data_IF_495044358839
#
_entry.id   IF_495044358839
#
_cell.length_a   1.000
_cell.length_b   1.000
_cell.length_c   1.000
_cell.angle_alpha   90.00
_cell.angle_beta   90.00
_cell.angle_gamma   90.00
#
_symmetry.space_group_name_H-M   'P 1'
#
loop_
_entity.id
_entity.type
_entity.pdbx_description
1 polymer ?
#
# COMPACT_ATOMS: atom_id res chain seq x y z
N UNK A 1 -16.10 -0.21 31.46
CA UNK A 1 -16.72 -0.38 30.24
C UNK A 1 -17.80 -1.27 30.47
N UNK A 2 -19.25 -1.05 30.56
CA UNK A 2 -19.82 -2.38 30.67
C UNK A 2 -20.64 -3.50 29.45
N UNK A 3 -19.97 -2.82 28.30
CA UNK A 3 -19.47 -4.10 27.35
C UNK A 3 -18.04 -4.79 27.59
N UNK A 4 -17.90 -6.06 27.79
CA UNK A 4 -16.35 -6.26 27.75
C UNK A 4 -15.50 -6.30 26.35
N UNK A 5 -14.64 -5.77 26.80
CA UNK A 5 -13.41 -5.94 25.71
C UNK A 5 -13.14 -6.70 24.22
N UNK A 6 -14.02 -8.07 25.38
CA UNK A 6 -13.75 -9.44 24.31
C UNK A 6 -14.50 -9.28 22.84
N UNK A 7 -15.83 -8.53 23.35
CA UNK A 7 -17.40 -9.09 23.02
C UNK A 7 -17.77 -7.71 22.63
N UNK A 8 -19.05 -7.61 21.41
CA UNK A 8 -19.60 -6.36 21.01
C UNK A 8 -20.95 -6.20 21.70
N UNK A 9 -21.34 -7.54 22.47
CA UNK A 9 -22.43 -7.56 23.65
C UNK A 9 -22.54 -8.33 24.47
N UNK A 10 -22.98 -7.72 25.67
CA UNK A 10 -23.67 -8.01 27.07
C UNK A 10 -25.43 -8.42 27.33
N UNK A 11 -25.49 -9.39 28.28
CA UNK A 11 -26.73 -9.46 28.21
C UNK A 11 -27.17 -8.26 29.71
N UNK A 12 -28.43 -8.02 29.87
CA UNK A 12 -28.45 -7.12 31.16
C UNK A 12 -28.75 -7.95 32.22
N UNK A 13 -28.95 -9.37 31.87
CA UNK A 13 -29.09 -10.53 33.00
C UNK A 13 -27.81 -10.73 33.78
N UNK A 14 -26.84 -10.67 32.86
CA UNK A 14 -25.03 -10.58 32.98
C UNK A 14 -24.60 -9.71 33.95
N UNK A 15 -24.79 -8.39 34.14
CA UNK A 15 -24.88 -7.47 34.84
C UNK A 15 -25.34 -6.78 35.98
N UNK A 16 -26.57 -7.60 36.31
CA UNK A 16 -27.63 -7.62 37.66
C UNK A 16 -26.52 -8.94 38.43
N UNK A 17 -26.41 -9.88 37.80
CA UNK A 17 -25.80 -11.13 38.33
C UNK A 17 -24.52 -10.68 38.80
N UNK A 18 -23.94 -11.76 39.40
CA UNK A 18 -22.24 -11.83 39.71
C UNK A 18 -21.45 -12.23 38.24
N UNK A 19 -20.65 -11.10 37.91
CA UNK A 19 -19.82 -11.01 38.98
C UNK A 19 -20.11 -9.21 39.14
N UNK A 20 -20.85 -8.53 38.07
CA UNK A 20 -21.06 -7.25 38.14
C UNK A 20 -22.09 -6.68 39.18
N UNK A 21 -23.24 -6.88 39.32
CA UNK A 21 -24.13 -7.00 40.73
C UNK A 21 -24.82 -5.34 40.51
N UNK A 22 -24.53 -4.74 39.16
CA UNK A 22 -25.08 -3.64 39.18
C UNK A 22 -26.82 -3.44 38.81
N UNK A 23 -27.45 -3.13 40.31
CA UNK A 23 -28.77 -3.10 40.42
C UNK A 23 -28.96 -2.78 41.76
N UNK A 24 -29.68 -1.88 42.09
CA UNK A 24 -30.19 -1.82 43.43
C UNK A 24 -31.67 -1.18 43.48
N UNK A 25 -31.78 -1.66 44.56
CA UNK A 25 -33.63 -1.79 45.57
C UNK A 25 -33.88 -1.13 46.80
N UNK A 26 -34.66 0.08 46.38
CA UNK A 26 -34.22 1.03 47.44
C UNK A 26 -35.61 0.25 48.77
N UNK A 27 -37.05 -0.18 48.05
CA UNK A 27 -37.68 -0.91 49.16
C UNK A 27 -37.43 -2.51 49.21
N UNK A 28 -36.77 -3.05 48.81
CA UNK A 28 -35.88 -4.64 49.18
C UNK A 28 -37.06 -6.10 48.85
N UNK A 29 -37.85 -5.36 47.63
CA UNK A 29 -38.88 -6.53 47.19
C UNK A 29 -37.92 -7.31 45.53
N UNK A 30 -36.83 -6.92 45.83
CA UNK A 30 -35.79 -7.18 44.40
C UNK A 30 -34.80 -8.62 44.97
N UNK A 31 -34.65 -8.52 46.75
CA UNK A 31 -33.77 -9.34 47.52
C UNK A 31 -34.00 -10.58 47.33
N UNK A 32 -32.90 -11.62 47.37
CA UNK A 32 -33.18 -13.00 47.42
C UNK A 32 -32.61 -13.93 46.40
N UNK A 33 -32.30 -14.88 46.19
CA UNK A 33 -32.47 -15.71 45.07
C UNK A 33 -33.46 -15.68 43.84
N UNK A 34 -32.98 -15.13 42.98
CA UNK A 34 -33.91 -14.71 42.00
C UNK A 34 -34.67 -14.02 41.98
N UNK A 35 -34.60 -12.88 43.07
CA UNK A 35 -35.41 -11.78 42.99
C UNK A 35 -35.73 -10.54 42.47
N UNK A 36 -34.71 -10.74 41.78
CA UNK A 36 -34.46 -9.13 40.17
C UNK A 36 -34.30 -10.33 39.01
N UNK A 37 -34.74 -10.08 37.65
CA UNK A 37 -34.41 -10.40 36.41
C UNK A 37 -34.64 -9.27 35.55
N UNK A 38 -33.84 -9.43 34.45
CA UNK A 38 -34.19 -8.85 33.09
C UNK A 38 -33.87 -9.18 32.17
N UNK A 39 -34.35 -8.69 31.16
CA UNK A 39 -34.15 -9.49 29.76
C UNK A 39 -33.73 -8.34 28.38
N UNK A 40 -33.17 -8.93 27.66
CA UNK A 40 -32.50 -7.76 26.32
C UNK A 40 -30.89 -7.78 26.77
N UNK A 41 -30.27 -6.79 26.29
CA UNK A 41 -28.45 -6.72 26.10
C UNK A 41 -27.98 -5.34 25.53
N UNK A 42 -26.94 -4.89 26.22
CA UNK A 42 -26.49 -3.60 25.78
C UNK A 42 -25.32 -4.28 24.42
N UNK A 43 -25.39 -3.58 23.40
CA UNK A 43 -24.15 -3.59 21.93
C UNK A 43 -23.24 -1.95 22.18
N UNK A 44 -22.50 -2.32 21.58
CA UNK A 44 -21.66 -1.71 21.14
C UNK A 44 -20.82 -1.77 19.60
N UNK A 45 -21.08 -0.98 18.76
CA UNK A 45 -20.63 -1.33 17.50
C UNK A 45 -19.51 -0.15 17.35
N UNK A 46 -18.32 -0.24 16.76
CA UNK A 46 -17.35 0.83 16.37
C UNK A 46 -16.78 0.72 14.99
N UNK A 47 -17.24 1.88 14.40
CA UNK A 47 -16.33 1.37 13.04
C UNK A 47 -15.85 2.94 12.89
N UNK A 48 -15.32 2.68 11.80
CA UNK A 48 -14.16 3.61 10.81
C UNK A 48 -14.68 4.51 10.01
N UNK A 49 -14.48 5.56 9.40
CA UNK A 49 -15.04 6.32 8.65
C UNK A 49 -15.81 5.55 7.12
N UNK A 50 -15.38 4.62 6.64
CA UNK A 50 -15.33 4.11 5.59
C UNK A 50 -16.90 2.91 6.03
N UNK A 51 -17.21 2.91 7.68
CA UNK A 51 -18.13 1.68 8.06
C UNK A 51 -17.36 0.74 8.11
N UNK A 52 -16.19 0.30 8.25
CA UNK A 52 -15.49 -1.21 8.40
C UNK A 52 -15.55 -1.39 10.10
N UNK A 53 -15.88 -2.48 10.85
CA UNK A 53 -15.50 -2.61 12.26
C UNK A 53 -14.27 -2.51 12.45
N UNK A 54 -13.69 -1.79 13.48
CA UNK A 54 -12.79 -1.44 14.73
C UNK A 54 -12.98 -2.49 15.77
N UNK A 55 -10.97 -2.88 15.90
CA UNK A 55 -11.05 -4.20 16.83
C UNK A 55 -11.20 -2.87 18.00
N UNK A 56 -11.32 -3.29 19.40
CA UNK A 56 -11.48 -2.93 20.45
C UNK A 56 -9.85 -2.20 20.51
N UNK A 57 -8.85 -3.59 20.74
CA UNK A 57 -7.20 -2.97 20.90
C UNK A 57 -6.68 -2.36 19.58
N UNK A 58 -7.18 -1.84 18.46
CA UNK A 58 -6.66 -1.14 17.58
C UNK A 58 -6.23 0.71 18.09
N UNK A 59 -5.23 0.68 17.69
CA UNK A 59 -4.74 2.41 17.83
C UNK A 59 -5.30 3.10 16.79
N UNK A 60 -6.74 3.89 17.46
CA UNK A 60 -7.00 4.80 16.18
C UNK A 60 -6.11 5.50 15.58
N UNK A 61 -6.38 6.12 14.07
CA UNK A 61 -5.08 6.96 13.74
C UNK A 61 -6.10 7.67 13.10
N UNK A 62 -5.58 8.63 12.97
CA UNK A 62 -6.12 10.18 11.50
C UNK A 62 -6.73 9.53 10.36
N UNK A 63 -6.17 8.66 9.34
CA UNK A 63 -6.27 7.88 8.80
C UNK A 63 -7.43 7.40 8.45
N UNK A 64 -8.00 6.90 9.47
CA UNK A 64 -9.40 5.96 9.60
C UNK A 64 -10.45 7.11 10.13
N UNK A 65 -9.90 8.23 10.61
CA UNK A 65 -10.98 9.05 11.42
C UNK A 65 -11.95 9.80 10.19
N UNK A 66 -13.07 10.25 10.40
CA UNK A 66 -13.59 9.77 12.28
C UNK A 66 -14.43 8.32 12.52
N UNK A 67 -14.15 7.66 13.19
CA UNK A 67 -14.55 6.98 14.16
C UNK A 67 -16.28 6.88 14.65
N UNK A 68 -17.29 6.55 14.10
CA UNK A 68 -18.41 6.44 14.89
C UNK A 68 -18.66 4.75 15.69
N UNK A 69 -18.78 5.32 16.64
CA UNK A 69 -18.85 4.50 17.97
C UNK A 69 -20.63 4.71 18.41
N UNK A 70 -21.45 3.49 18.34
CA UNK A 70 -22.81 3.33 18.75
C UNK A 70 -22.96 2.75 19.78
N UNK A 71 -23.65 3.06 20.88
CA UNK A 71 -24.07 2.26 21.92
C UNK A 71 -25.84 1.97 21.75
N UNK A 72 -26.14 0.57 21.98
CA UNK A 72 -27.56 0.30 21.69
C UNK A 72 -27.91 -0.42 22.77
N UNK A 73 -29.25 -0.37 23.25
CA UNK A 73 -29.74 -1.43 23.80
C UNK A 73 -30.92 -2.37 23.29
N UNK A 74 -31.68 -3.14 23.45
CA UNK A 74 -32.77 -3.87 22.82
C UNK A 74 -33.63 -3.64 24.10
N UNK A 75 -34.51 -3.89 23.52
CA UNK A 75 -36.22 -3.72 24.41
C UNK A 75 -35.88 -4.78 25.71
N UNK A 76 -36.43 -4.47 26.55
CA UNK A 76 -36.93 -5.54 27.51
C UNK A 76 -37.47 -5.46 28.50
N UNK A 77 -37.20 -6.25 29.85
CA UNK A 77 -38.28 -6.04 31.00
C UNK A 77 -37.20 -6.11 32.48
N UNK A 78 -37.65 -5.26 33.36
CA UNK A 78 -37.22 -5.38 34.64
C UNK A 78 -38.16 -6.26 35.26
N UNK A 79 -37.88 -7.03 36.50
CA UNK A 79 -38.62 -7.83 37.04
C UNK A 79 -38.81 -7.80 38.38
N UNK A 80 -39.23 -7.69 39.49
CA UNK A 80 -38.61 -7.81 40.73
C UNK A 80 -39.67 -9.05 41.56
N UNK A 81 -39.41 -10.02 42.16
CA UNK A 81 -40.43 -11.08 43.20
C UNK A 81 -41.69 -10.50 43.55
N UNK A 82 -41.69 -9.27 44.45
CA UNK A 82 -42.43 -8.82 45.43
C UNK A 82 -43.01 -7.94 44.99
N UNK A 83 -42.37 -7.08 43.74
CA UNK A 83 -42.85 -5.54 43.24
C UNK A 83 -44.19 -5.17 43.70
N UNK A 84 -44.97 -4.25 43.61
CA UNK A 84 -46.16 -3.89 43.04
C UNK A 84 -46.24 -2.20 42.00
N UNK A 85 -46.09 -2.34 40.90
CA UNK A 85 -46.29 -3.46 39.99
C UNK A 85 -45.06 -4.26 40.12
N UNK A 86 -44.69 -5.54 39.66
CA UNK A 86 -43.77 -5.89 39.43
C UNK A 86 -42.83 -6.34 38.60
N UNK A 87 -43.25 -5.48 37.11
CA UNK A 87 -42.39 -5.02 36.35
C UNK A 87 -42.64 -3.94 35.51
N UNK A 88 -41.65 -3.68 34.67
CA UNK A 88 -41.24 -2.25 34.34
C UNK A 88 -40.93 -2.74 32.71
N UNK A 89 -40.90 -2.44 31.84
CA UNK A 89 -40.39 -2.08 30.28
C UNK A 89 -40.05 -1.03 29.68
N UNK A 90 -38.73 -1.32 29.21
CA UNK A 90 -37.77 -0.14 28.22
C UNK A 90 -37.90 -0.78 26.98
N UNK A 91 -37.68 0.45 25.77
CA UNK A 91 -37.88 0.13 24.80
C UNK A 91 -36.60 0.05 24.08
N UNK A 92 -36.25 -0.58 23.06
CA UNK A 92 -35.00 -0.14 22.58
C UNK A 92 -34.26 1.32 22.10
N UNK A 93 -33.03 1.42 22.36
CA UNK A 93 -32.46 2.79 22.09
C UNK A 93 -31.00 2.85 22.18
N UNK A 94 -30.71 3.86 20.95
CA UNK A 94 -29.13 4.29 20.91
C UNK A 94 -28.68 5.50 20.80
N UNK A 95 -27.40 5.46 21.25
CA UNK A 95 -26.80 6.30 20.88
C UNK A 95 -25.59 6.72 20.00
N UNK A 96 -25.07 7.85 19.41
CA UNK A 96 -23.87 7.64 18.39
C UNK A 96 -22.78 8.80 18.98
N UNK A 97 -21.67 8.29 19.45
CA UNK A 97 -20.65 9.13 19.67
C UNK A 97 -19.60 9.33 18.34
N UNK A 98 -18.94 9.81 17.80
CA UNK A 98 -18.00 10.31 16.98
C UNK A 98 -16.49 10.73 17.57
N UNK A 99 -15.78 9.64 16.97
CA UNK A 99 -14.12 9.80 18.13
C UNK A 99 -13.22 10.40 16.96
N UNK A 100 -12.74 11.54 17.17
CA UNK A 100 -11.29 12.57 16.16
C UNK A 100 -10.32 11.92 17.54
N UNK A 101 -9.38 11.40 16.61
CA UNK A 101 -8.11 11.48 17.05
C UNK A 101 -7.48 13.22 17.01
N UNK A 102 -6.46 13.00 18.15
CA UNK A 102 -5.43 14.68 17.73
C UNK A 102 -5.35 15.05 16.47
N UNK A 103 -5.45 16.35 15.98
CA UNK A 103 -5.20 16.96 14.52
C UNK A 103 -3.82 16.93 14.46
N UNK A 104 -3.00 15.85 13.65
CA UNK A 104 -1.52 16.15 13.71
C UNK A 104 -1.28 15.29 11.65
N UNK A 105 -0.78 15.85 11.10
CA UNK A 105 -0.23 15.39 9.88
C UNK A 105 0.16 14.10 9.91
N UNK A 106 -0.81 13.00 9.31
CA UNK A 106 -0.40 11.75 9.17
C UNK A 106 -0.36 10.98 7.63
N UNK A 107 0.91 10.48 7.64
CA UNK A 107 0.84 9.92 6.05
C UNK A 107 -0.25 8.32 6.58
N UNK A 108 -0.68 8.64 5.39
CA UNK A 108 -1.91 7.28 5.28
C UNK A 108 -1.58 6.73 4.28
N UNK A 109 -1.37 6.82 2.94
CA UNK A 109 -0.85 5.90 1.95
C UNK A 109 0.19 6.53 0.93
N UNK A 110 0.63 5.86 -0.09
CA UNK A 110 1.75 6.06 -1.05
C UNK A 110 0.91 5.41 -2.19
N UNK A 111 0.84 6.43 -3.24
CA UNK A 111 0.13 5.82 -4.11
C UNK A 111 1.08 6.23 -5.59
N UNK A 112 0.88 5.08 -6.45
CA UNK A 112 1.66 4.98 -7.35
C UNK A 112 1.23 5.66 -8.70
N UNK A 113 1.25 6.02 -9.91
CA UNK A 113 0.52 6.86 -11.19
C UNK A 113 -0.65 5.85 -11.17
N UNK A 114 -0.33 4.76 -11.63
CA UNK A 114 -1.43 3.75 -11.82
C UNK A 114 -1.97 3.61 -10.59
N UNK A 115 -3.37 2.93 -10.13
CA UNK A 115 -3.71 2.42 -9.07
C UNK A 115 -4.56 1.30 -9.31
N UNK A 116 -5.08 1.31 -11.01
CA UNK A 116 -6.40 0.20 -11.48
C UNK A 116 -5.98 -1.10 -11.96
N UNK A 117 -7.12 -1.79 -11.32
CA UNK A 117 -7.35 -3.44 -11.88
C UNK A 117 -5.97 -4.29 -10.99
N UNK A 118 -5.74 -4.21 -10.27
CA UNK A 118 -4.58 -4.80 -9.61
C UNK A 118 -4.60 -5.17 -8.01
N UNK A 119 -5.16 -6.41 -7.60
CA UNK A 119 -5.21 -6.87 -6.07
C UNK A 119 -3.92 -7.00 -5.35
N UNK A 120 -4.15 -6.20 -4.26
CA UNK A 120 -2.72 -6.51 -3.34
C UNK A 120 -2.66 -8.25 -2.68
N UNK A 121 -1.69 -8.94 -2.44
CA UNK A 121 -1.51 -9.85 -1.89
C UNK A 121 -2.24 -9.69 -0.50
N UNK A 122 -2.09 -9.13 0.47
CA UNK A 122 -2.80 -8.51 1.75
C UNK A 122 -3.20 -6.92 1.85
N UNK A 123 -3.89 -6.43 2.40
CA UNK A 123 -4.47 -5.32 2.68
C UNK A 123 -3.79 -5.00 3.88
N UNK A 124 -2.71 -5.70 4.81
CA UNK A 124 -2.35 -4.94 5.66
C UNK A 124 -0.65 -4.30 4.93
N UNK A 125 -0.33 -4.49 3.14
CA UNK A 125 0.39 -3.67 2.86
C UNK A 125 -0.12 -2.76 1.67
N UNK A 126 -1.09 -3.19 1.02
CA UNK A 126 -1.94 -2.63 -0.23
C UNK A 126 -2.98 -2.54 -0.33
N UNK A 127 -3.81 -1.24 -0.22
CA UNK A 127 -5.20 -1.20 -0.01
C UNK A 127 -5.75 -0.87 -1.76
N UNK A 128 -6.74 -1.99 -2.31
CA UNK A 128 -7.33 -1.30 -3.53
C UNK A 128 -7.80 0.13 -3.56
N UNK A 129 -8.02 0.90 -4.92
CA UNK A 129 -8.25 2.22 -4.74
C UNK A 129 -7.32 3.43 -4.12
N UNK A 130 -6.17 2.67 -3.63
CA UNK A 130 -5.93 3.64 -2.19
C UNK A 130 -4.57 3.87 -2.44
N UNK A 131 -3.59 2.85 -2.56
CA UNK A 131 -2.10 2.77 -2.12
C UNK A 131 -1.18 1.55 -1.52
N UNK A 132 -0.34 1.91 -1.15
CA UNK A 132 0.60 1.27 0.06
C UNK A 132 0.76 2.16 1.31
N UNK A 133 0.30 0.80 2.01
CA UNK A 133 0.30 1.28 3.68
C UNK A 133 1.94 1.25 3.83
N UNK A 134 2.19 3.03 4.73
CA UNK A 134 3.67 2.63 5.11
C UNK A 134 3.77 1.65 6.00
N UNK A 135 4.72 0.91 6.51
CA UNK A 135 5.23 -0.49 7.14
C UNK A 135 5.64 -0.02 8.31
N UNK A 136 6.71 0.89 8.32
CA UNK A 136 7.40 1.58 9.81
C UNK A 136 7.82 3.20 9.40
N UNK A 137 7.49 3.72 10.43
CA UNK A 137 8.02 5.26 10.11
C UNK A 137 9.72 5.10 11.27
N UNK A 138 9.87 4.17 11.87
CA UNK A 138 11.25 3.70 12.29
C UNK A 138 12.64 3.54 11.02
N UNK A 139 13.54 4.48 11.31
CA UNK A 139 15.05 4.49 9.93
C UNK A 139 15.26 3.03 9.99
N UNK A 140 15.49 1.82 10.56
CA UNK A 140 16.09 0.98 10.92
C UNK A 140 15.61 -0.26 10.05
N UNK A 141 14.21 0.42 9.66
CA UNK A 141 13.02 -0.47 9.10
C UNK A 141 12.09 0.30 7.80
N UNK A 142 13.50 1.27 7.62
CA UNK A 142 12.48 2.33 6.15
C UNK A 142 13.16 1.11 4.70
N UNK A 143 13.30 -0.32 4.83
CA UNK A 143 13.56 -1.39 3.58
C UNK A 143 12.21 -2.03 3.97
N UNK A 144 11.11 -1.72 4.54
CA UNK A 144 9.69 -2.50 4.61
C UNK A 144 8.69 -1.11 3.76
N UNK A 145 9.31 -0.46 3.75
CA UNK A 145 8.73 0.22 2.90
C UNK A 145 8.32 0.96 1.10
N UNK A 146 7.59 0.81 0.25
CA UNK A 146 7.63 1.31 -0.60
C UNK A 146 8.72 2.51 -1.19
N UNK A 147 9.38 2.61 -2.08
CA UNK A 147 9.20 1.92 -3.24
C UNK A 147 10.94 1.20 -2.51
N UNK A 148 10.88 0.19 -2.94
CA UNK A 148 12.80 -0.43 -2.84
C UNK A 148 13.12 -0.80 -4.46
N UNK A 149 12.19 0.10 -5.18
CA UNK A 149 13.01 -0.25 -6.45
C UNK A 149 12.66 0.99 -7.15
N UNK A 150 13.44 1.41 -8.28
CA UNK A 150 13.83 3.09 -9.15
C UNK A 150 13.88 3.28 -10.00
N UNK A 151 13.35 4.12 -11.36
CA UNK A 151 13.86 4.41 -12.40
C UNK A 151 14.09 5.89 -12.21
N UNK A 152 14.39 6.30 -13.33
CA UNK A 152 14.41 7.96 -13.81
C UNK A 152 13.07 8.77 -14.23
N UNK A 153 12.48 9.33 -13.32
CA UNK A 153 11.00 9.90 -13.52
C UNK A 153 10.25 9.31 -13.34
N UNK A 154 10.11 8.07 -12.59
CA UNK A 154 9.24 7.78 -11.94
C UNK A 154 8.84 8.58 -10.84
N UNK A 155 7.82 8.34 -10.16
CA UNK A 155 7.03 9.59 -9.23
C UNK A 155 5.81 8.74 -7.94
N UNK A 156 5.72 9.26 -7.22
CA UNK A 156 4.53 8.70 -6.17
C UNK A 156 3.86 9.55 -5.09
N UNK A 157 2.56 9.75 -4.94
CA UNK A 157 2.22 10.37 -4.27
C UNK A 157 1.69 10.48 -2.50
N UNK A 158 2.95 11.11 -1.58
CA UNK A 158 2.10 10.84 -0.47
C UNK A 158 0.95 11.39 -0.05
N UNK A 159 0.24 10.69 0.27
CA UNK A 159 -1.70 10.85 0.52
C UNK A 159 -1.04 11.31 2.65
N UNK A 160 -1.25 12.58 2.86
CA UNK A 160 -1.08 12.94 4.45
C UNK A 160 -2.48 13.32 4.34
N UNK A 161 -2.98 13.15 5.57
CA UNK A 161 -4.32 13.56 6.16
C UNK A 161 -4.20 14.25 7.06
N UNK A 162 -4.56 15.94 6.58
CA UNK A 162 -4.44 16.47 7.82
C UNK A 162 -6.15 17.32 8.06
N UNK A 163 -7.15 16.81 9.19
CA UNK A 163 -8.11 17.45 9.08
C UNK A 163 -8.24 18.92 9.35
N UNK A 164 -7.53 19.49 10.04
CA UNK A 164 -7.68 20.79 10.47
C UNK A 164 -6.39 21.46 10.16
N UNK A 165 -5.20 20.81 9.34
CA UNK A 165 -3.90 21.41 9.17
C UNK A 165 -3.86 22.24 7.82
N UNK A 166 -4.72 22.96 7.12
CA UNK A 166 -4.39 23.70 5.47
C UNK A 166 -3.17 24.44 5.67
N UNK A 167 -1.94 24.22 6.39
CA UNK A 167 -1.05 24.42 6.36
C UNK A 167 0.33 23.90 5.21
N UNK A 168 1.12 24.62 3.81
CA UNK A 168 1.35 23.94 3.27
C UNK A 168 2.63 23.72 3.91
N UNK A 169 3.07 21.93 3.77
CA UNK A 169 4.71 21.68 4.75
C UNK A 169 5.53 21.92 3.55
N UNK A 170 6.59 22.69 3.62
CA UNK A 170 8.09 22.26 3.20
C UNK A 170 8.94 21.47 3.39
N UNK A 171 9.53 21.13 2.43
CA UNK A 171 10.12 19.81 1.69
C UNK A 171 11.42 19.72 1.25
N UNK A 172 12.51 19.23 1.64
CA UNK A 172 13.86 19.43 0.84
C UNK A 172 14.13 18.44 0.18
N UNK A 173 14.42 18.43 -1.34
CA UNK A 173 14.95 17.25 -1.92
C UNK A 173 16.13 16.25 -1.22
N UNK A 174 15.68 15.42 -1.27
CA UNK A 174 16.84 14.27 -0.74
C UNK A 174 18.22 13.38 -2.05
N UNK A 175 19.40 13.30 -1.93
CA UNK A 175 20.24 13.06 -2.78
C UNK A 175 20.94 12.06 -2.14
N UNK A 176 21.02 11.10 -2.72
CA UNK A 176 22.04 9.79 -2.53
C UNK A 176 22.55 8.77 -3.55
N UNK A 177 23.95 8.78 -3.57
CA UNK A 177 23.80 7.65 -4.23
C UNK A 177 24.01 7.44 -5.72
N UNK A 178 24.09 8.61 -6.14
CA UNK A 178 23.38 9.09 -7.60
C UNK A 178 22.33 9.66 -7.81
N UNK A 179 21.26 9.29 -6.71
CA UNK A 179 19.70 9.48 -7.07
C UNK A 179 19.30 10.76 -6.22
N UNK A 180 18.45 11.50 -6.87
CA UNK A 180 17.81 12.79 -5.99
C UNK A 180 16.16 12.15 -6.20
N UNK A 181 15.39 12.40 -4.70
CA UNK A 181 14.30 12.45 -4.40
C UNK A 181 13.76 13.78 -4.66
N UNK A 182 13.21 14.56 -5.73
CA UNK A 182 12.47 15.87 -5.51
C UNK A 182 11.00 15.84 -4.97
N UNK A 183 10.82 17.04 -4.10
CA UNK A 183 9.52 16.63 -3.57
C UNK A 183 8.61 17.79 -4.37
N UNK A 184 7.60 18.12 -4.54
CA UNK A 184 6.45 18.62 -5.58
C UNK A 184 5.73 18.59 -5.15
N UNK A 185 4.50 19.47 -4.87
CA UNK A 185 3.48 19.65 -4.04
C UNK A 185 2.70 21.36 -3.26
N UNK A 186 1.76 22.09 -3.96
CA UNK A 186 1.70 22.88 -2.93
C UNK A 186 -0.19 22.71 -3.20
N UNK A 187 -0.82 23.15 -1.90
CA UNK A 187 -2.13 23.15 -0.86
C UNK A 187 -2.83 21.91 -0.89
N UNK A 188 -2.83 20.33 -1.33
CA UNK A 188 -4.03 19.48 -0.83
C UNK A 188 -3.33 17.93 -0.25
N UNK A 189 -2.53 18.27 0.47
CA UNK A 189 -1.79 16.77 0.97
C UNK A 189 -2.11 16.19 0.53
N UNK A 190 -1.66 15.58 -0.91
CA UNK A 190 -0.64 15.28 -1.64
C UNK A 190 0.38 15.83 -2.32
N UNK A 191 1.22 14.96 -1.93
CA UNK A 191 3.23 15.73 -2.09
C UNK A 191 3.18 14.39 -3.11
N UNK A 192 4.54 15.16 -4.28
CA UNK A 192 4.54 13.98 -5.38
C UNK A 192 6.01 14.11 -5.15
N UNK A 193 6.43 13.01 -5.01
CA UNK A 193 7.55 12.96 -4.68
C UNK A 193 8.30 11.84 -6.14
N UNK A 194 9.13 12.70 -7.27
CA UNK A 194 10.10 12.26 -8.35
C UNK A 194 11.08 11.77 -8.18
N UNK A 195 11.62 10.82 -8.49
CA UNK A 195 12.90 9.53 -8.46
C UNK A 195 13.72 10.57 -9.65
N UNK A 196 15.00 10.86 -9.45
CA UNK A 196 16.10 11.41 -10.70
C UNK A 196 17.23 10.72 -10.48
N UNK A 197 17.90 10.15 -11.48
CA UNK A 197 19.03 9.37 -11.25
C UNK A 197 19.73 9.17 -12.64
N UNK A 198 20.58 7.86 -12.68
CA UNK A 198 21.41 7.59 -14.00
C UNK A 198 20.31 7.16 -14.88
N UNK A 199 20.42 7.56 -16.28
CA UNK A 199 19.28 7.13 -17.33
C UNK A 199 19.95 7.64 -18.61
N UNK A 200 19.26 6.93 -19.68
CA UNK A 200 19.90 7.69 -21.21
C UNK A 200 18.64 8.05 -22.03
N UNK A 201 18.70 9.80 -21.72
CA UNK A 201 17.72 10.63 -22.31
C UNK A 201 18.37 10.90 -24.18
N UNK A 202 19.40 11.03 -24.43
CA UNK A 202 19.39 10.72 -25.68
C UNK A 202 18.29 9.51 -26.53
N UNK A 203 17.47 9.39 -27.48
CA UNK A 203 17.16 8.52 -28.24
C UNK A 203 17.88 7.69 -29.25
N UNK A 204 18.75 8.59 -29.46
CA UNK A 204 19.69 7.94 -30.69
C UNK A 204 20.53 6.67 -30.17
N UNK A 205 20.84 6.93 -28.45
CA UNK A 205 21.66 6.11 -28.10
C UNK A 205 20.74 4.68 -27.54
N UNK A 206 19.36 4.85 -27.54
CA UNK A 206 18.54 3.65 -27.33
C UNK A 206 18.40 2.78 -28.55
N UNK A 207 19.11 3.29 -29.92
CA UNK A 207 19.22 2.92 -31.22
C UNK A 207 20.89 2.33 -31.26
N UNK A 208 21.91 2.58 -30.82
CA UNK A 208 23.25 2.82 -31.16
C UNK A 208 23.47 1.25 -30.36
N UNK A 209 24.49 0.73 -31.10
CA UNK A 209 24.99 -0.74 -30.93
C UNK A 209 26.30 -0.37 -30.10
N UNK A 210 26.74 0.98 -29.71
CA UNK A 210 27.47 1.23 -28.79
C UNK A 210 27.28 2.77 -28.20
N UNK A 211 26.35 2.25 -27.24
CA UNK A 211 26.32 3.33 -26.79
C UNK A 211 26.95 4.00 -25.54
N UNK A 212 26.59 5.30 -25.32
CA UNK A 212 27.67 6.30 -23.88
C UNK A 212 27.57 5.37 -22.80
N UNK A 213 28.54 5.52 -21.81
CA UNK A 213 28.33 5.23 -20.28
C UNK A 213 27.61 6.13 -20.04
N UNK A 214 26.74 5.45 -18.97
CA UNK A 214 25.66 6.12 -17.47
C UNK A 214 26.94 6.04 -16.58
N UNK A 215 26.45 6.84 -15.44
CA UNK A 215 26.86 6.68 -13.81
C UNK A 215 26.08 5.52 -13.38
N UNK A 216 26.67 4.98 -12.45
CA UNK A 216 25.89 3.70 -11.46
C UNK A 216 25.62 4.56 -10.25
N UNK A 217 24.43 4.20 -9.91
CA UNK A 217 24.30 4.44 -8.36
C UNK A 217 25.23 3.85 -7.11
N UNK A 218 25.14 4.46 -6.01
CA UNK A 218 25.49 3.24 -5.03
C UNK A 218 24.22 2.79 -4.53
N UNK A 219 23.92 1.12 -4.44
CA UNK A 219 22.75 0.92 -3.85
C UNK A 219 23.12 -0.17 -2.77
N UNK A 220 22.29 -0.60 -1.82
CA UNK A 220 21.60 0.06 -1.22
C UNK A 220 21.14 1.46 -0.70
N UNK A 221 20.43 2.29 -1.16
CA UNK A 221 20.44 3.75 -0.13
C UNK A 221 19.09 4.34 0.52
N UNK A 222 18.97 4.60 1.44
CA UNK A 222 18.23 4.72 2.60
C UNK A 222 17.82 6.67 2.18
N UNK A 223 16.58 6.61 2.24
CA UNK A 223 15.90 8.20 1.90
C UNK A 223 15.28 8.55 2.91
N UNK A 224 15.63 9.48 3.34
CA UNK A 224 14.12 9.75 4.73
C UNK A 224 13.97 11.33 4.09
N UNK A 225 12.12 11.28 4.15
CA UNK A 225 11.91 12.62 3.25
C UNK A 225 11.02 13.34 4.72
N UNK A 226 11.77 14.74 4.94
CA UNK A 226 11.18 14.93 6.26
C UNK A 226 10.07 16.57 5.54
N UNK A 227 8.67 16.27 6.37
CA UNK A 227 7.93 17.47 5.58
C UNK A 227 7.71 18.33 7.23
N UNK A 228 8.07 19.60 7.03
CA UNK A 228 8.06 20.74 8.26
C UNK A 228 7.34 21.96 8.15
N UNK A 229 6.99 21.97 9.42
CA UNK A 229 5.53 23.10 9.66
C UNK A 229 5.90 24.33 9.44
N UNK A 230 5.82 25.06 9.24
CA UNK A 230 5.47 26.58 9.31
C UNK A 230 7.20 27.08 10.22
N UNK A 231 7.12 26.44 11.27
CA UNK A 231 7.95 26.67 12.30
C UNK A 231 9.12 25.84 11.94
N UNK A 232 9.54 25.47 10.97
CA UNK A 232 10.66 24.55 10.88
C UNK A 232 11.04 23.16 11.38
N UNK A 233 9.70 22.86 12.06
CA UNK A 233 9.67 21.49 12.54
C UNK A 233 8.82 19.92 12.13
N UNK A 234 10.20 19.37 12.20
CA UNK A 234 9.36 17.69 11.68
C UNK A 234 8.03 17.34 11.79
N UNK A 235 6.98 17.62 11.11
CA UNK A 235 5.48 17.12 11.58
C UNK A 235 5.50 15.64 10.74
N UNK A 236 5.90 15.66 9.76
CA UNK A 236 5.43 14.32 8.99
C UNK A 236 7.18 13.27 8.56
N UNK A 237 7.23 12.40 8.60
CA UNK A 237 8.49 11.55 7.57
C UNK A 237 8.32 10.72 6.99
N UNK A 238 8.76 10.14 6.09
CA UNK A 238 8.68 8.55 5.18
C UNK A 238 9.99 8.45 5.08
N UNK A 239 10.50 7.34 4.90
CA UNK A 239 11.66 6.88 4.86
C UNK A 239 11.24 5.27 3.77
N UNK A 240 12.50 5.42 2.56
CA UNK A 240 12.52 4.15 1.72
C UNK A 240 13.58 3.64 1.82
N UNK A 241 13.81 2.23 1.10
CA UNK A 241 14.80 1.98 1.09
C UNK A 241 14.92 1.46 -0.37
N UNK A 242 16.14 2.31 -1.27
CA UNK A 242 16.38 1.83 -3.38
C UNK A 242 17.36 0.71 -2.73
N UNK A 243 17.15 -0.27 -3.49
CA UNK A 243 18.38 -2.00 -3.19
C UNK A 243 18.03 -2.08 -4.79
N UNK A 244 17.32 -1.33 -6.03
CA UNK A 244 17.50 -1.70 -7.58
C UNK A 244 17.25 -0.36 -8.22
N UNK A 245 17.63 -0.08 -9.43
CA UNK A 245 17.71 0.80 -10.23
C UNK A 245 17.53 0.75 -11.38
N UNK A 246 16.54 1.18 -11.98
CA UNK A 246 16.01 0.55 -13.85
C UNK A 246 16.50 1.10 -14.67
N UNK A 247 17.24 1.27 -15.80
CA UNK A 247 17.29 2.10 -16.93
C UNK A 247 16.80 1.60 -18.10
N UNK A 248 15.20 2.36 -18.90
CA UNK A 248 14.71 1.89 -19.75
C UNK A 248 15.38 2.50 -21.22
N UNK A 249 15.26 1.29 -22.12
CA UNK A 249 15.70 1.81 -23.70
C UNK A 249 14.80 2.15 -24.54
N UNK A 250 14.06 3.11 -23.90
CA UNK A 250 12.83 3.83 -24.36
C UNK A 250 11.82 2.84 -25.00
N UNK A 251 11.52 3.40 -26.43
CA UNK A 251 10.57 2.25 -26.88
C UNK A 251 11.22 1.43 -28.28
N UNK A 252 12.63 1.29 -28.12
CA UNK A 252 12.92 0.34 -29.30
C UNK A 252 13.31 -1.07 -29.02
N UNK A 253 12.54 -1.71 -29.62
CA UNK A 253 12.18 -3.15 -29.92
C UNK A 253 13.91 -3.63 -30.29
N UNK A 254 14.17 -4.68 -30.02
CA UNK A 254 15.33 -5.65 -30.32
C UNK A 254 15.30 -6.68 -30.15
N UNK A 255 16.60 -7.59 -30.51
CA UNK A 255 16.37 -8.97 -29.53
C UNK A 255 17.23 -9.24 -28.44
N UNK A 256 17.27 -10.54 -27.50
CA UNK A 256 17.45 -10.37 -26.85
C UNK A 256 19.36 -10.08 -26.29
N UNK A 257 20.09 -10.76 -27.50
CA UNK A 257 21.55 -10.21 -27.54
C UNK A 257 21.86 -8.61 -27.70
N UNK A 258 20.93 -8.06 -28.15
CA UNK A 258 21.07 -6.19 -28.87
C UNK A 258 21.03 -5.70 -26.92
N UNK A 259 19.74 -6.09 -26.57
CA UNK A 259 19.36 -5.54 -25.31
C UNK A 259 20.79 -5.93 -24.37
N UNK A 260 21.08 -7.22 -24.20
CA UNK A 260 22.20 -7.68 -23.41
C UNK A 260 23.23 -6.91 -23.49
N UNK A 261 23.67 -6.92 -24.73
CA UNK A 261 24.80 -6.08 -25.39
C UNK A 261 24.59 -4.84 -24.86
N UNK A 262 23.44 -4.25 -25.04
CA UNK A 262 23.38 -2.35 -24.80
C UNK A 262 23.20 -2.36 -23.05
N UNK A 263 23.13 -3.36 -22.28
CA UNK A 263 23.43 -3.09 -20.94
C UNK A 263 24.39 -3.25 -20.39
N UNK A 264 25.02 -4.36 -21.28
CA UNK A 264 26.28 -4.32 -20.65
C UNK A 264 27.18 -2.89 -20.77
N UNK A 265 27.17 -2.58 -21.93
CA UNK A 265 27.86 -1.21 -22.70
C UNK A 265 27.88 0.02 -22.02
N UNK A 266 26.20 0.43 -21.35
CA UNK A 266 26.20 1.59 -20.41
C UNK A 266 26.65 1.69 -19.77
N UNK A 267 27.22 0.60 -19.11
CA UNK A 267 28.07 0.73 -17.44
C UNK A 267 28.37 -0.64 -16.91
N UNK A 268 27.85 -1.69 -17.78
CA UNK A 268 28.08 -3.17 -17.01
C UNK A 268 27.03 -3.17 -16.21
N UNK A 269 25.22 -2.23 -16.30
CA UNK A 269 24.10 -3.21 -16.18
C UNK A 269 23.58 -4.22 -16.83
N UNK A 270 22.45 -5.30 -16.08
CA UNK A 270 22.53 -6.36 -16.71
C UNK A 270 20.97 -6.45 -17.39
N UNK A 271 20.73 -7.02 -18.07
CA UNK A 271 18.84 -7.32 -18.47
C UNK A 271 18.69 -8.25 -17.21
N UNK A 272 17.23 -7.78 -16.74
CA UNK A 272 16.60 -8.34 -15.52
C UNK A 272 16.02 -9.69 -15.61
N UNK A 273 16.09 -10.26 -14.51
CA UNK A 273 15.72 -11.56 -14.21
C UNK A 273 13.99 -11.23 -14.16
N UNK A 274 13.40 -12.54 -14.51
CA UNK A 274 11.84 -12.07 -13.68
C UNK A 274 11.48 -11.82 -12.72
N UNK A 275 11.98 -12.35 -11.50
CA UNK A 275 12.05 -12.16 -10.52
C UNK A 275 12.47 -10.22 -9.81
N UNK A 276 13.33 -9.58 -10.45
CA UNK A 276 13.73 -8.63 -10.34
C UNK A 276 12.24 -7.65 -10.97
N UNK A 277 11.73 -8.29 -11.68
CA UNK A 277 10.01 -7.33 -12.17
C UNK A 277 9.22 -8.20 -11.57
N UNK A 278 8.71 -8.71 -11.36
CA UNK A 278 7.32 -9.90 -11.48
C UNK A 278 7.15 -10.69 -10.55
N UNK A 279 6.41 -11.07 -8.74
CA UNK A 279 6.08 -11.64 -8.23
C UNK A 279 4.91 -12.90 -8.99
N UNK A 280 4.45 -12.73 -10.55
CA UNK A 280 4.00 -13.74 -11.07
C UNK A 280 4.17 -15.18 -11.11
N UNK A 281 3.25 -16.03 -10.95
CA UNK A 281 3.31 -17.42 -11.01
C UNK A 281 3.21 -17.97 -12.97
N UNK A 282 3.20 -19.23 -12.65
CA UNK A 282 2.61 -20.27 -14.28
C UNK A 282 1.36 -20.71 -13.50
N UNK A 283 0.85 -20.11 -12.76
CA UNK A 283 -0.26 -21.10 -12.50
C UNK A 283 -1.47 -20.40 -12.30
N UNK A 284 -2.79 -21.21 -11.77
CA UNK A 284 -3.90 -20.17 -11.84
C UNK A 284 -4.46 -19.66 -13.39
N UNK A 285 -4.99 -18.73 -13.16
CA UNK A 285 -5.41 -17.89 -14.52
C UNK A 285 -4.70 -17.24 -15.58
N UNK A 286 -4.56 -17.12 -16.79
CA UNK A 286 -3.67 -16.96 -17.55
C UNK A 286 -2.10 -17.45 -17.50
N UNK A 287 -2.19 -19.01 -17.18
CA UNK A 287 -1.35 -19.77 -16.84
C UNK A 287 -1.25 -20.82 -18.32
N UNK A 288 -2.53 -21.19 -19.14
CA UNK A 288 -2.89 -22.18 -20.01
C UNK A 288 -2.36 -21.49 -21.49
N UNK A 289 -2.80 -22.02 -22.35
CA UNK A 289 -2.87 -22.01 -23.93
C UNK A 289 -1.22 -20.98 -24.59
N UNK A 290 -1.75 -19.54 -24.81
CA UNK A 290 -0.49 -18.82 -25.43
C UNK A 290 0.14 -18.05 -24.42
N UNK A 291 -0.18 -18.76 -23.02
CA UNK A 291 0.97 -18.01 -21.87
C UNK A 291 2.49 -19.21 -21.44
N UNK A 292 3.08 -19.63 -22.69
CA UNK A 292 3.97 -20.04 -22.67
C UNK A 292 5.15 -19.27 -21.20
N UNK A 293 4.55 -19.95 -19.89
CA UNK A 293 5.21 -19.46 -18.59
C UNK A 293 5.61 -20.38 -17.99
N UNK A 294 5.54 -21.71 -18.59
CA UNK A 294 5.95 -22.55 -17.55
C UNK A 294 7.36 -22.82 -17.16
N UNK A 295 7.99 -23.05 -16.03
CA UNK A 295 9.51 -22.56 -15.97
C UNK A 295 9.63 -21.58 -15.04
N UNK A 296 8.71 -20.44 -14.94
CA UNK A 296 9.29 -19.33 -14.67
C UNK A 296 9.13 -19.34 -13.14
N UNK A 297 10.14 -18.28 -12.71
CA UNK A 297 10.40 -18.70 -11.29
C UNK A 297 10.46 -16.74 -10.70
N UNK A 298 9.32 -16.57 -10.11
CA UNK A 298 8.91 -14.96 -10.08
C UNK A 298 9.77 -14.53 -8.86
N UNK A 299 9.19 -13.44 -8.25
CA UNK A 299 9.88 -12.58 -7.00
C UNK A 299 8.48 -13.75 -6.14
N UNK A 300 9.10 -13.29 -4.46
CA UNK A 300 8.19 -13.72 -3.73
C UNK A 300 8.15 -12.72 -2.57
N UNK A 301 6.39 -12.17 -1.84
CA UNK A 301 5.42 -13.56 -2.00
C UNK A 301 4.89 -13.62 -3.26
N UNK A 302 4.73 -14.68 -3.71
CA UNK A 302 4.34 -15.34 -5.22
C UNK A 302 2.93 -14.91 -5.47
N UNK A 303 2.46 -14.34 -6.85
CA UNK A 303 0.91 -13.91 -6.95
C UNK A 303 0.18 -15.35 -7.42
N UNK A 304 -1.22 -15.62 -6.94
CA UNK A 304 -1.60 -16.94 -7.50
C UNK A 304 -1.81 -17.38 -8.84
N UNK A 305 -1.61 -15.94 -9.23
CA UNK A 305 -1.63 -16.69 -11.02
C UNK A 305 -0.89 -15.59 -11.80
N UNK A 306 -0.31 -16.08 -13.21
CA UNK A 306 0.22 -15.36 -13.79
C UNK A 306 0.02 -13.48 -13.88
N UNK A 307 0.02 -12.91 -13.33
CA UNK A 307 -0.38 -11.54 -13.27
C UNK A 307 0.41 -11.19 -11.65
N UNK A 308 0.70 -9.41 -11.71
CA UNK A 308 1.14 -9.31 -10.68
C UNK A 308 0.26 -9.10 -9.22
N UNK A 309 0.64 -9.52 -8.34
CA UNK A 309 -0.24 -9.28 -7.00
C UNK A 309 0.33 -7.87 -5.96
N UNK A 310 -0.31 -6.89 -5.94
CA UNK A 310 0.81 -6.08 -5.25
C UNK A 310 1.40 -6.40 -3.92
N UNK A 311 2.84 -6.08 -3.80
CA UNK A 311 3.38 -6.17 -2.53
C UNK A 311 4.57 -5.64 -2.74
N UNK A 312 5.59 -4.82 -1.60
CA UNK A 312 6.94 -4.56 -1.53
C UNK A 312 7.76 -5.25 -1.54
N UNK A 313 8.67 -5.01 -2.23
CA UNK A 313 9.93 -5.82 -2.91
C UNK A 313 9.54 -7.21 -3.23
N UNK A 314 8.65 -7.32 -4.12
CA UNK A 314 8.46 -8.37 -4.69
C UNK A 314 8.55 -7.70 -6.63
N UNK A 315 9.34 -7.15 -6.81
CA UNK A 315 9.87 -6.81 -7.99
C UNK A 315 9.28 -5.51 -8.62
N UNK A 316 9.82 -5.09 -9.94
CA UNK A 316 9.65 -3.46 -10.48
C UNK A 316 8.30 -3.14 -10.42
N UNK A 317 7.67 -3.61 -11.57
CA UNK A 317 6.24 -3.79 -12.27
C UNK A 317 5.23 -4.46 -10.68
N UNK A 318 6.05 -4.97 -9.81
CA UNK A 318 5.27 -5.39 -8.90
C UNK A 318 4.47 -4.26 -7.83
N UNK A 319 5.98 -3.70 -7.67
CA UNK A 319 5.87 -2.26 -6.86
C UNK A 319 5.15 -0.86 -7.50
N UNK A 320 5.62 -0.51 -9.40
CA UNK A 320 5.25 0.67 -9.81
C UNK A 320 4.21 0.51 -10.56
N UNK A 321 3.54 -0.59 -10.48
CA UNK A 321 2.36 -0.68 -11.43
C UNK A 321 2.82 -0.47 -13.28
N UNK A 322 1.88 -0.51 -13.55
CA UNK A 322 1.81 0.02 -15.16
C UNK A 322 2.33 0.90 -15.41
N UNK A 323 3.53 0.65 -16.09
CA UNK A 323 5.11 1.77 -16.76
C UNK A 323 4.29 2.19 -17.26
N UNK A 324 3.45 2.06 -18.34
CA UNK A 324 3.50 3.32 -19.42
C UNK A 324 2.29 4.54 -18.86
N UNK A 325 1.60 4.55 -17.55
CA UNK A 325 0.65 5.80 -16.87
C UNK A 325 1.65 6.76 -16.95
N UNK A 326 3.41 6.65 -16.39
CA UNK A 326 4.47 7.38 -15.43
C UNK A 326 4.83 8.01 -17.25
N UNK A 327 4.07 7.57 -18.18
CA UNK A 327 4.45 8.71 -19.67
C UNK A 327 3.13 9.56 -19.85
N UNK A 328 2.23 9.39 -19.34
CA UNK A 328 1.06 9.88 -19.64
C UNK A 328 0.86 11.04 -18.35
N UNK A 329 0.75 10.45 -17.73
CA UNK A 329 0.27 11.18 -16.02
C UNK A 329 0.94 12.53 -15.37
N UNK A 330 2.28 12.78 -16.38
CA UNK A 330 3.06 14.16 -16.08
C UNK A 330 2.05 14.94 -16.99
N UNK A 331 1.19 15.87 -16.32
CA UNK A 331 0.33 16.88 -17.45
C UNK A 331 1.39 18.51 -17.29
N UNK A 332 3.02 18.24 -17.70
CA UNK A 332 3.83 19.00 -17.74
C UNK A 332 4.55 17.73 -18.87
N UNK A 333 4.86 18.61 -19.71
CA UNK A 333 5.52 18.18 -21.12
C UNK A 333 7.19 17.82 -20.69
N UNK A 334 7.50 18.22 -19.39
CA UNK A 334 9.26 18.03 -18.71
C UNK A 334 8.73 17.06 -17.71
N UNK A 335 9.79 15.81 -17.69
CA UNK A 335 10.45 14.86 -16.94
C UNK A 335 9.31 13.50 -17.17
N UNK A 336 9.22 13.26 -18.16
CA UNK A 336 8.43 12.25 -18.88
C UNK A 336 9.28 10.64 -18.67
N UNK A 337 8.83 9.46 -17.83
CA UNK A 337 9.05 8.64 -17.75
C UNK A 337 9.51 7.89 -19.35
N UNK A 338 10.28 7.06 -19.92
CA UNK A 338 10.31 6.77 -21.04
C UNK A 338 9.56 5.15 -21.55
N UNK A 339 9.18 4.65 -20.47
CA UNK A 339 8.26 4.14 -20.48
C UNK A 339 7.11 3.87 -21.41
N UNK A 340 7.02 2.27 -22.02
CA UNK A 340 5.70 2.24 -22.76
C UNK A 340 5.18 0.85 -22.54
N UNK A 341 3.97 1.12 -23.03
CA UNK A 341 3.36 -0.16 -22.84
C UNK A 341 3.91 -1.44 -23.40
N UNK A 342 3.86 -2.45 -22.94
CA UNK A 342 4.82 -3.84 -23.92
C UNK A 342 5.13 -4.96 -23.35
N UNK A 343 6.22 -5.55 -23.89
CA UNK A 343 7.39 -6.58 -23.15
C UNK A 343 8.54 -6.41 -23.18
N UNK A 344 8.85 -6.39 -21.42
CA UNK A 344 10.48 -6.24 -21.54
C UNK A 344 11.30 -7.75 -21.45
N UNK A 345 12.09 -7.67 -21.99
CA UNK A 345 13.14 -9.00 -21.98
C UNK A 345 13.76 -9.40 -20.64
N UNK A 346 13.72 -10.57 -20.49
CA UNK A 346 14.26 -11.04 -18.74
C UNK A 346 15.96 -12.01 -19.55
N UNK A 347 16.93 -11.69 -18.80
CA UNK A 347 17.67 -13.33 -18.78
C UNK A 347 17.35 -14.49 -18.46
N UNK A 348 16.40 -15.13 -17.52
CA UNK A 348 15.56 -16.22 -17.74
C UNK A 348 15.37 -17.00 -18.79
N UNK A 349 15.40 -18.11 -18.96
CA UNK A 349 15.25 -19.04 -20.47
C UNK A 349 14.68 -20.54 -19.98
N UNK A 350 14.44 -21.41 -21.00
CA UNK A 350 14.20 -22.70 -21.15
C UNK A 350 13.88 -23.05 -22.13
N UNK A 351 15.19 -23.58 -22.19
CA UNK A 351 15.88 -24.18 -23.85
C UNK A 351 16.19 -23.05 -24.58
N UNK A 352 16.11 -22.81 -26.04
CA UNK A 352 16.01 -21.55 -26.88
C UNK A 352 15.22 -20.20 -26.17
N UNK A 353 14.22 -20.48 -25.61
CA UNK A 353 12.97 -19.52 -25.23
C UNK A 353 13.44 -18.51 -23.98
N UNK A 354 13.07 -17.01 -23.84
CA UNK A 354 13.75 -16.26 -23.06
C UNK A 354 12.38 -15.74 -22.45
N UNK A 355 12.16 -15.85 -21.20
CA UNK A 355 10.94 -14.88 -20.81
C UNK A 355 10.93 -13.44 -21.07
N UNK A 356 9.69 -12.62 -20.79
CA UNK A 356 9.94 -11.63 -20.95
C UNK A 356 8.38 -11.05 -20.45
N UNK A 357 8.67 -10.23 -20.00
CA UNK A 357 7.52 -9.47 -18.96
C UNK A 357 6.45 -8.32 -19.42
N UNK A 358 5.25 -8.59 -19.16
CA UNK A 358 4.32 -7.46 -19.74
C UNK A 358 4.87 -6.05 -18.39
N UNK A 359 4.76 -5.04 -18.77
CA UNK A 359 4.92 -3.71 -17.63
C UNK A 359 3.64 -3.05 -17.18
N UNK A 360 2.20 -4.19 -17.90
CA UNK A 360 1.18 -3.42 -17.30
C UNK A 360 0.55 -4.40 -16.71
N UNK A 361 0.37 -6.00 -17.04
CA UNK A 361 -0.18 -6.35 -16.16
C UNK A 361 1.13 -7.24 -15.13
N UNK A 362 2.52 -7.27 -15.27
CA UNK A 362 3.65 -8.18 -14.75
C UNK A 362 3.45 -9.54 -15.29
N UNK A 363 2.60 -9.87 -16.28
CA UNK A 363 2.43 -11.28 -16.67
C UNK A 363 3.64 -11.83 -17.97
N UNK A 364 3.98 -13.22 -17.13
CA UNK A 364 5.30 -13.42 -17.97
C UNK A 364 4.87 -14.39 -19.13
N UNK A 365 5.68 -14.95 -20.43
CA UNK A 365 5.48 -15.61 -21.41
C UNK A 365 7.32 -15.39 -21.97
N UNK A 366 6.89 -16.74 -23.00
CA UNK A 366 8.42 -16.99 -23.22
C UNK A 366 8.36 -16.72 -24.69
N UNK A 367 9.51 -16.18 -25.32
CA UNK A 367 9.87 -16.46 -26.73
C UNK A 367 11.20 -16.17 -27.29
N UNK A 368 11.49 -16.70 -28.34
CA UNK A 368 12.32 -16.72 -29.35
C UNK A 368 13.59 -15.53 -29.22
N UNK A 369 14.88 -15.92 -28.68
CA UNK A 369 15.68 -14.84 -28.64
C UNK A 369 16.09 -13.61 -29.77
N UNK A 370 15.25 -14.22 -31.07
CA UNK A 370 15.36 -13.33 -32.22
C UNK A 370 14.08 -12.57 -32.39
N UNK A 371 13.13 -12.56 -31.23
CA UNK A 371 12.03 -11.63 -31.61
C UNK A 371 12.48 -10.14 -30.87
N UNK A 372 11.40 -9.24 -31.34
CA UNK A 372 11.40 -7.93 -31.08
C UNK A 372 10.95 -7.72 -29.77
N UNK A 373 11.67 -7.39 -28.51
CA UNK A 373 10.75 -6.92 -27.33
C UNK A 373 11.93 -5.63 -27.06
N UNK A 374 11.10 -5.37 -25.49
CA UNK A 374 11.72 -3.98 -25.23
C UNK A 374 12.67 -4.07 -24.46
N UNK A 375 13.93 -3.36 -24.36
CA UNK A 375 14.90 -3.37 -24.02
C UNK A 375 14.77 -2.78 -22.14
N UNK A 376 15.03 -3.31 -21.10
CA UNK A 376 15.13 -3.39 -19.95
C UNK A 376 16.39 -3.38 -19.12
N UNK A 377 17.22 -2.30 -18.18
CA UNK A 377 18.62 -2.95 -17.76
C UNK A 377 18.34 -2.34 -16.27
N UNK A 378 18.34 -3.25 -15.20
CA UNK A 378 18.77 -2.90 -13.77
C UNK A 378 20.12 -3.46 -13.43
N UNK A 379 20.67 -2.37 -12.39
CA UNK A 379 21.58 -2.55 -11.23
C UNK A 379 21.64 -2.39 -9.58
N UNK A 380 22.26 -3.07 -8.84
CA UNK A 380 22.95 -4.07 -9.69
C UNK A 380 22.07 -5.31 -10.11
#
# INVERSE_FOLDING_TARGET
MLVPTNTDSIALSSLIGTPYNYWGDDDGDGQGIDGITATGSLNLSIVNRWNQPVSRNEVLTSCNSPYKLTLSNSDGILKTRYGVPNESRFNAGNVTYYIKPKPSPVLCFVRVASINEVVGLSDAVWISGKGYLPQSFTPSSYGLNFPTTGANNLYFSLHIYDYNYNQPLSWAPVSHGGITATITGTENAIIKVTLTGPVVTDSNQWKSTSPDRIDKPSLPQTFELVGRDSSGNAVVKYGFVLKQWFVNRGDYRSTYSSTESWCNKIGGYRVPRVRDLTNATCQGYWSDGEYECQGVVGATPSSPDNRVSRHIGAGFFTEWADMGSYRYASGDNRGRSNFVHGNYWTQDRVGSRFFHVTAYAGSTSRNYSRADRLGLCVYP
#
